data_IF_661067808024
#
_entry.id   IF_661067808024
#
_cell.length_a   1.000
_cell.length_b   1.000
_cell.length_c   1.000
_cell.angle_alpha   90.00
_cell.angle_beta   90.00
_cell.angle_gamma   90.00
#
_symmetry.space_group_name_H-M   'P 1'
#
loop_
_entity.id
_entity.type
_entity.pdbx_description
1 polymer ?
#
# COMPACT_ATOMS: atom_id res chain seq x y z
N UNK A 1 6.57 -14.15 -20.57
CA UNK A 1 6.00 -14.02 -19.26
C UNK A 1 6.59 -12.89 -18.55
N UNK A 2 5.72 -12.09 -18.26
CA UNK A 2 6.10 -10.75 -17.59
C UNK A 2 6.42 -11.33 -15.96
N UNK A 3 7.54 -11.14 -15.27
CA UNK A 3 8.25 -11.69 -14.21
C UNK A 3 8.16 -10.79 -13.10
N UNK A 4 7.36 -9.59 -13.70
CA UNK A 4 7.17 -8.05 -12.65
C UNK A 4 5.74 -8.72 -12.28
N UNK A 5 4.89 -9.11 -12.73
CA UNK A 5 3.55 -9.89 -12.39
C UNK A 5 3.11 -10.90 -11.63
N UNK A 6 4.46 -11.65 -11.03
CA UNK A 6 4.69 -12.89 -10.77
C UNK A 6 4.63 -12.60 -9.27
N UNK A 7 3.43 -13.57 -8.32
CA UNK A 7 3.95 -13.31 -6.84
C UNK A 7 5.45 -13.69 -6.48
N UNK A 8 5.58 -13.02 -5.19
CA UNK A 8 6.91 -12.94 -5.12
C UNK A 8 7.24 -14.36 -4.16
N UNK A 9 9.07 -14.84 -4.74
CA UNK A 9 8.69 -16.32 -3.83
C UNK A 9 8.55 -16.46 -2.64
N UNK A 10 8.62 -15.61 -1.94
CA UNK A 10 8.44 -15.51 -0.72
C UNK A 10 7.05 -15.70 -0.01
N UNK A 11 6.30 -15.53 -1.00
CA UNK A 11 4.86 -16.02 -1.29
C UNK A 11 4.61 -17.75 -1.34
N UNK A 12 5.03 -17.95 -2.47
CA UNK A 12 5.08 -19.45 -2.83
C UNK A 12 5.42 -20.16 -1.37
N UNK A 13 6.62 -19.92 -1.18
CA UNK A 13 7.38 -20.30 -0.05
C UNK A 13 6.71 -20.78 1.09
N UNK A 14 5.52 -19.88 1.56
CA UNK A 14 4.81 -19.24 2.99
C UNK A 14 3.56 -19.98 2.67
N UNK A 15 3.21 -20.48 1.45
CA UNK A 15 1.96 -20.71 0.72
C UNK A 15 1.50 -22.06 0.78
N UNK A 16 3.10 -22.68 0.14
CA UNK A 16 3.18 -24.27 0.21
C UNK A 16 3.46 -25.10 1.51
N UNK A 17 4.09 -24.11 2.30
CA UNK A 17 4.52 -24.52 4.21
C UNK A 17 2.64 -24.50 4.52
N UNK A 18 2.23 -23.73 4.52
CA UNK A 18 0.64 -23.14 5.25
C UNK A 18 -0.24 -24.14 4.97
N UNK A 19 -0.10 -24.61 3.61
CA UNK A 19 -0.99 -26.17 2.61
C UNK A 19 -0.28 -27.44 3.70
N UNK A 20 0.85 -27.54 3.51
CA UNK A 20 1.77 -29.01 3.97
C UNK A 20 1.07 -28.45 5.60
N UNK A 21 0.99 -27.79 6.34
CA UNK A 21 0.45 -27.58 7.41
C UNK A 21 -0.90 -27.97 7.75
N UNK A 22 -2.06 -27.69 6.85
CA UNK A 22 -3.26 -27.82 6.46
C UNK A 22 -3.78 -29.45 6.20
N UNK A 23 -2.65 -30.02 5.22
CA UNK A 23 -2.53 -31.41 5.10
C UNK A 23 -2.41 -32.26 6.30
N UNK A 24 -1.85 -32.07 7.48
CA UNK A 24 -1.49 -32.72 8.45
C UNK A 24 -2.29 -32.67 9.48
N UNK A 25 -2.87 -31.10 9.42
CA UNK A 25 -3.91 -30.91 10.83
C UNK A 25 -4.89 -31.80 10.65
N UNK A 26 -5.39 -31.90 12.01
CA UNK A 26 -7.03 -32.75 12.29
C UNK A 26 -7.77 -31.86 13.15
N UNK A 27 -7.34 -30.56 13.77
CA UNK A 27 -8.18 -29.73 14.58
C UNK A 27 -8.98 -28.67 13.48
N UNK A 28 -10.19 -28.97 14.03
CA UNK A 28 -11.19 -27.99 12.65
C UNK A 28 -10.64 -26.73 12.99
N UNK A 29 -10.13 -26.06 14.37
CA UNK A 29 -10.43 -24.57 14.82
C UNK A 29 -8.82 -24.35 13.78
N UNK A 30 -8.04 -24.96 14.14
CA UNK A 30 -6.31 -25.37 13.39
C UNK A 30 -7.09 -24.87 11.75
N UNK A 31 -7.47 -26.32 11.15
CA UNK A 31 -7.69 -26.08 9.72
C UNK A 31 -8.25 -24.53 9.55
N UNK A 32 -9.64 -24.10 10.31
CA UNK A 32 -10.00 -22.83 9.78
C UNK A 32 -8.87 -21.88 10.57
N UNK A 33 -7.77 -21.55 10.95
CA UNK A 33 -6.77 -20.96 10.94
C UNK A 33 -6.09 -20.78 9.69
N UNK A 34 -5.51 -21.68 9.54
CA UNK A 34 -4.84 -21.64 8.47
C UNK A 34 -5.34 -21.82 7.10
N UNK A 35 -6.81 -21.85 6.65
CA UNK A 35 -7.58 -21.24 5.73
C UNK A 35 -7.67 -19.65 5.63
N UNK A 36 -7.66 -19.22 6.57
CA UNK A 36 -7.85 -17.73 6.38
C UNK A 36 -6.68 -17.31 6.56
N UNK A 37 -5.16 -18.06 6.86
CA UNK A 37 -3.78 -17.61 6.34
C UNK A 37 -3.61 -17.62 5.53
N UNK A 38 -3.85 -18.54 4.18
CA UNK A 38 -3.74 -18.72 3.02
C UNK A 38 -4.65 -18.09 2.35
N UNK A 39 -6.44 -17.58 2.25
CA UNK A 39 -6.88 -16.61 2.24
C UNK A 39 -6.42 -15.00 2.21
N UNK A 40 -5.97 -14.65 3.73
CA UNK A 40 -5.17 -13.52 3.27
C UNK A 40 -3.73 -13.64 2.89
N UNK A 41 -3.18 -14.38 2.71
CA UNK A 41 -1.92 -13.93 1.56
C UNK A 41 -2.59 -13.90 0.16
N UNK A 42 -3.31 -14.46 -0.10
CA UNK A 42 -4.18 -14.06 -1.58
C UNK A 42 -4.55 -12.97 -1.55
N UNK A 43 -5.43 -12.47 -0.73
CA UNK A 43 -6.13 -11.04 -0.61
C UNK A 43 -5.05 -9.89 -0.62
N UNK A 44 -3.75 -9.97 -0.40
CA UNK A 44 -2.86 -9.01 -0.04
C UNK A 44 -1.93 -9.30 -1.32
N UNK A 45 -1.70 -10.28 -2.31
CA UNK A 45 -0.57 -10.80 -3.22
C UNK A 45 -1.69 -10.05 -4.17
N UNK A 46 -2.69 -10.86 -4.49
CA UNK A 46 -3.80 -9.88 -5.36
C UNK A 46 -3.74 -8.23 -5.36
N UNK A 47 -4.03 -7.74 -4.21
CA UNK A 47 -3.92 -6.45 -4.28
C UNK A 47 -2.34 -5.89 -4.65
N UNK A 48 -1.54 -6.52 -4.44
CA UNK A 48 0.08 -5.85 -4.69
C UNK A 48 -0.13 -6.17 -6.42
N UNK A 49 -0.56 -7.22 -7.05
CA UNK A 49 -0.56 -7.51 -8.01
C UNK A 49 -1.40 -6.07 -9.13
N UNK A 50 -2.36 -5.96 -8.94
CA UNK A 50 -3.21 -4.63 -8.70
C UNK A 50 -2.27 -3.40 -8.93
N UNK A 51 -1.41 -3.30 -7.72
CA UNK A 51 -0.68 -2.03 -7.16
C UNK A 51 0.43 -2.24 -8.38
N UNK A 52 1.15 -3.41 -8.78
CA UNK A 52 1.80 -3.37 -9.92
C UNK A 52 1.43 -3.23 -11.14
N UNK A 53 0.47 -3.74 -11.96
CA UNK A 53 -0.50 -3.70 -12.88
C UNK A 53 -0.31 -1.84 -13.37
N UNK A 54 -0.86 -1.11 -12.02
CA UNK A 54 -0.75 0.16 -12.21
C UNK A 54 0.43 1.00 -12.11
N UNK A 55 1.54 0.35 -11.09
CA UNK A 55 3.02 0.92 -11.72
C UNK A 55 3.50 0.60 -13.12
N UNK A 56 3.57 -0.36 -14.13
CA UNK A 56 3.52 -0.73 -15.33
C UNK A 56 2.80 0.30 -16.04
N UNK A 57 1.66 0.83 -15.99
CA UNK A 57 0.91 2.04 -16.71
C UNK A 57 1.58 3.18 -16.53
N UNK A 58 1.74 3.38 -15.54
CA UNK A 58 2.68 4.73 -14.94
C UNK A 58 3.71 4.60 -15.46
N UNK A 59 4.61 4.16 -15.57
CA UNK A 59 5.95 3.85 -16.09
C UNK A 59 5.77 3.93 -17.59
N UNK A 60 5.19 3.81 -18.20
CA UNK A 60 4.39 3.82 -19.46
C UNK A 60 4.32 5.51 -19.78
N UNK A 61 3.65 6.13 -19.26
CA UNK A 61 3.20 6.84 -19.50
C UNK A 61 4.59 8.41 -18.76
N UNK A 62 5.21 7.76 -17.63
CA UNK A 62 5.60 9.37 -16.82
C UNK A 62 7.52 8.93 -17.40
N UNK A 63 7.88 7.27 -17.87
CA UNK A 63 9.16 7.01 -18.50
C UNK A 63 9.93 8.59 -19.64
N UNK A 64 9.23 8.28 -20.52
CA UNK A 64 9.25 9.07 -21.80
C UNK A 64 9.52 10.63 -21.14
N UNK A 65 9.10 10.88 -20.20
CA UNK A 65 8.87 12.92 -19.57
C UNK A 65 10.47 12.88 -18.95
N UNK A 66 10.81 11.53 -18.20
CA UNK A 66 12.03 11.78 -17.35
C UNK A 66 13.33 11.58 -17.96
N UNK A 67 13.52 13.24 -17.94
CA UNK A 67 14.90 13.67 -18.48
C UNK A 67 15.70 13.76 -17.36
N UNK A 68 16.92 13.73 -17.48
CA UNK A 68 17.76 14.38 -16.74
C UNK A 68 17.59 15.57 -15.74
N UNK A 69 17.08 16.72 -16.82
CA UNK A 69 16.71 17.95 -15.77
C UNK A 69 15.69 17.97 -15.36
N UNK A 70 14.66 17.22 -16.01
CA UNK A 70 13.07 17.00 -15.27
C UNK A 70 13.47 15.75 -13.69
N UNK A 71 14.58 15.09 -13.57
CA UNK A 71 15.20 14.40 -12.35
C UNK A 71 15.55 15.28 -11.53
N UNK A 72 16.56 16.27 -11.94
CA UNK A 72 16.69 17.07 -11.01
C UNK A 72 16.02 18.12 -10.62
N UNK A 73 14.97 18.30 -11.11
CA UNK A 73 14.11 19.60 -10.59
C UNK A 73 12.99 18.41 -9.37
N UNK A 74 12.63 17.57 -10.11
CA UNK A 74 11.98 16.83 -9.27
C UNK A 74 12.55 16.38 -7.86
N UNK A 75 13.26 16.30 -7.78
CA UNK A 75 14.76 16.28 -6.26
C UNK A 75 14.71 17.32 -5.54
N UNK A 76 14.87 18.68 -6.40
CA UNK A 76 15.02 20.03 -6.19
C UNK A 76 13.66 20.08 -5.58
N UNK A 77 12.43 19.96 -5.93
CA UNK A 77 11.11 19.90 -5.56
C UNK A 77 11.10 19.16 -4.04
N UNK A 78 10.86 17.64 -4.15
CA UNK A 78 10.82 16.92 -3.30
C UNK A 78 11.88 17.28 -2.08
N UNK A 79 13.13 17.55 -2.11
CA UNK A 79 14.14 18.29 -0.82
C UNK A 79 13.64 19.89 -0.76
N UNK A 80 12.75 20.38 -1.15
CA UNK A 80 12.37 21.54 -0.36
C UNK A 80 11.23 21.69 0.06
N UNK A 81 10.47 20.29 -0.16
CA UNK A 81 9.39 20.03 0.10
C UNK A 81 9.34 19.25 1.85
N UNK A 82 10.32 18.56 1.42
CA UNK A 82 10.69 17.72 2.73
C UNK A 82 10.76 18.09 4.21
N UNK A 83 10.68 19.76 4.42
CA UNK A 83 10.26 20.00 5.95
C UNK A 83 9.36 20.02 5.93
N UNK A 84 8.06 20.38 4.97
CA UNK A 84 6.49 20.39 5.26
C UNK A 84 6.20 18.86 5.51
N UNK A 85 6.97 18.23 4.95
CA UNK A 85 6.37 16.42 5.29
C UNK A 85 6.91 15.88 6.57
N UNK A 86 7.96 16.67 7.29
CA UNK A 86 7.90 15.95 8.65
C UNK A 86 7.10 16.11 9.58
N UNK A 87 6.37 17.14 9.61
CA UNK A 87 5.31 17.47 10.24
C UNK A 87 4.56 15.97 10.91
N UNK A 88 4.75 15.50 12.07
CA UNK A 88 3.84 14.49 12.61
C UNK A 88 2.26 15.12 12.85
N UNK A 89 1.59 14.36 11.67
CA UNK A 89 0.37 14.89 11.90
C UNK A 89 -1.01 13.89 12.82
N UNK A 90 -1.11 14.36 13.63
CA UNK A 90 -1.85 14.03 15.15
C UNK A 90 -3.44 13.90 14.93
N UNK A 91 -4.16 14.97 14.24
CA UNK A 91 -5.44 14.91 13.01
C UNK A 91 -5.84 15.74 11.93
N UNK A 92 -6.90 15.41 11.43
CA UNK A 92 -7.71 15.87 10.08
C UNK A 92 -7.68 17.47 9.78
N UNK A 93 -7.35 18.38 10.82
CA UNK A 93 -7.42 19.84 10.61
C UNK A 93 -5.54 19.84 10.59
N UNK A 94 -4.40 19.47 10.88
CA UNK A 94 -3.39 19.55 10.46
C UNK A 94 -3.17 18.61 9.06
N UNK A 95 -3.82 18.11 8.87
CA UNK A 95 -3.59 17.19 7.43
C UNK A 95 -4.25 18.35 5.88
N UNK A 96 -5.35 19.18 6.09
CA UNK A 96 -5.89 19.98 5.72
C UNK A 96 -4.82 21.36 5.63
N UNK A 97 -3.95 21.68 6.85
CA UNK A 97 -3.52 22.68 6.62
C UNK A 97 -1.84 22.77 6.02
N UNK A 98 -1.56 21.22 6.12
CA UNK A 98 -0.82 20.72 5.75
C UNK A 98 -0.70 20.64 3.93
N UNK A 99 -1.71 19.91 3.38
CA UNK A 99 -2.37 20.15 1.88
C UNK A 99 -2.46 21.26 1.43
N UNK A 100 -3.05 22.44 2.09
CA UNK A 100 -2.65 24.03 1.71
C UNK A 100 -1.99 24.31 1.82
N UNK A 101 -0.26 24.48 2.47
CA UNK A 101 1.00 24.66 2.72
C UNK A 101 1.12 24.06 1.39
N UNK A 102 1.17 22.79 0.68
CA UNK A 102 1.69 22.01 -0.14
C UNK A 102 1.24 22.14 -1.34
N UNK A 103 -0.05 22.34 -1.75
CA UNK A 103 -0.92 23.22 -2.94
C UNK A 103 -0.09 24.39 -3.11
N UNK A 104 0.26 25.39 -2.08
CA UNK A 104 0.68 26.55 -2.26
C UNK A 104 2.12 26.55 -2.63
N UNK A 105 2.63 25.89 -2.41
CA UNK A 105 4.13 25.40 -2.31
C UNK A 105 4.21 25.02 -3.83
N UNK A 106 3.23 23.85 -4.62
CA UNK A 106 3.43 23.14 -5.57
C UNK A 106 2.85 24.18 -6.39
N UNK A 107 1.97 25.77 -6.20
CA UNK A 107 1.93 26.66 -7.93
C UNK A 107 2.83 27.26 -7.63
N UNK A 108 3.20 27.49 -6.92
CA UNK A 108 4.94 29.48 -6.51
C UNK A 108 6.04 28.52 -7.62
N UNK A 109 6.44 27.09 -6.94
CA UNK A 109 7.36 26.15 -7.59
C UNK A 109 7.51 26.52 -9.26
N UNK A 110 8.99 26.86 -9.63
CA UNK A 110 8.98 27.71 -10.99
C UNK A 110 9.35 26.15 -11.81
N UNK A 111 8.04 25.69 -12.14
CA UNK A 111 8.89 24.35 -13.30
C UNK A 111 9.45 24.88 -14.46
N UNK A 112 10.23 24.15 -15.16
CA UNK A 112 10.69 23.84 -16.58
C UNK A 112 10.91 22.54 -17.19
N UNK A 113 11.16 22.06 -16.83
CA UNK A 113 11.54 20.48 -17.30
C UNK A 113 10.73 19.53 -16.55
N UNK A 114 9.72 19.91 -15.07
CA UNK A 114 9.12 18.54 -14.81
C UNK A 114 7.70 18.91 -14.41
N UNK A 115 7.04 18.84 -13.97
CA UNK A 115 5.49 18.91 -13.31
C UNK A 115 5.29 18.08 -11.95
N UNK A 116 4.15 18.29 -11.67
CA UNK A 116 3.96 18.30 -9.90
C UNK A 116 2.92 16.53 -10.49
N UNK A 117 2.77 16.05 -11.74
CA UNK A 117 2.31 14.81 -12.11
C UNK A 117 3.66 13.72 -12.19
N UNK A 118 4.90 14.37 -12.56
CA UNK A 118 5.86 13.57 -12.50
C UNK A 118 6.48 13.64 -11.05
N UNK A 119 6.49 14.33 -9.92
CA UNK A 119 6.57 14.20 -8.91
C UNK A 119 5.70 12.92 -7.74
N UNK A 120 4.65 13.20 -8.34
CA UNK A 120 3.46 12.12 -7.77
C UNK A 120 3.82 10.39 -8.19
N UNK A 121 3.94 10.78 -9.79
CA UNK A 121 5.14 9.35 -10.09
C UNK A 121 6.17 8.99 -9.45
N UNK A 122 7.11 9.39 -9.16
CA UNK A 122 8.10 9.41 -8.34
C UNK A 122 7.92 9.07 -7.02
N UNK A 123 6.90 10.41 -5.98
CA UNK A 123 6.04 9.24 -4.83
C UNK A 123 5.31 7.58 -4.96
N UNK A 124 4.78 7.53 -5.90
CA UNK A 124 4.44 6.05 -6.14
C UNK A 124 4.93 5.49 -6.29
N UNK A 125 6.07 5.62 -7.07
CA UNK A 125 7.11 4.09 -7.13
C UNK A 125 8.06 4.36 -5.55
N UNK A 126 8.17 5.18 -4.85
CA UNK A 126 8.55 5.13 -3.36
C UNK A 126 8.27 4.14 -2.55
N UNK A 127 6.30 4.63 -2.64
CA UNK A 127 5.44 3.89 -1.57
C UNK A 127 5.30 2.53 -2.72
N UNK A 128 5.03 2.27 -3.46
CA UNK A 128 5.34 0.82 -4.29
C UNK A 128 6.51 -0.12 -3.59
N UNK A 129 7.63 0.79 -3.98
CA UNK A 129 8.63 -0.36 -3.18
C UNK A 129 8.69 -0.60 -1.41
N UNK A 130 8.32 0.18 -0.71
CA UNK A 130 7.42 0.56 0.95
C UNK A 130 6.99 -0.36 0.97
N UNK A 131 5.67 -1.09 0.13
CA UNK A 131 5.22 -1.73 0.23
C UNK A 131 5.32 -3.68 -0.15
N UNK A 132 6.57 -3.16 -1.49
CA UNK A 132 7.34 -4.11 -1.93
C UNK A 132 8.02 -5.02 -0.68
N UNK A 133 9.06 -4.41 0.35
CA UNK A 133 9.85 -4.35 1.23
C UNK A 133 8.74 -5.07 2.26
N UNK A 134 7.31 -4.50 2.69
CA UNK A 134 6.78 -4.82 3.83
C UNK A 134 6.04 -6.07 3.54
N UNK A 135 5.62 -6.61 2.14
CA UNK A 135 5.12 -7.74 1.80
C UNK A 135 6.27 -8.85 2.01
N UNK A 136 7.54 -8.45 1.12
CA UNK A 136 9.10 -9.50 1.89
C UNK A 136 8.87 -9.85 3.65
N UNK A 137 8.87 -8.73 3.91
CA UNK A 137 8.60 -8.86 5.35
C UNK A 137 7.61 -10.16 5.85
N UNK A 138 6.06 -9.54 5.38
CA UNK A 138 5.11 -10.38 5.56
C UNK A 138 5.09 -12.06 5.37
N UNK A 139 5.79 -11.87 4.28
CA UNK A 139 5.72 -13.39 3.51
C UNK A 139 7.01 -14.43 4.46
N UNK A 140 8.19 -13.78 4.88
CA UNK A 140 9.30 -14.12 5.21
C UNK A 140 9.42 -14.36 6.75
N UNK A 141 8.18 -13.39 7.78
CA UNK A 141 8.95 -13.58 8.66
C UNK A 141 7.85 -14.49 9.74
N UNK A 142 8.68 -14.84 10.68
CA UNK A 142 8.14 -15.43 11.87
C UNK A 142 8.24 -14.61 12.89
N UNK A 143 8.81 -13.15 12.83
CA UNK A 143 8.60 -12.15 13.60
C UNK A 143 7.44 -11.02 13.15
N UNK A 144 6.03 -11.32 14.21
CA UNK A 144 5.04 -10.18 13.81
C UNK A 144 5.55 -8.59 14.43
N UNK A 145 6.73 -8.35 14.89
CA UNK A 145 6.92 -7.07 15.56
C UNK A 145 7.40 -6.47 14.33
N UNK A 146 8.35 -7.49 13.94
CA UNK A 146 8.80 -6.91 12.30
C UNK A 146 8.04 -6.67 11.81
N UNK A 147 6.86 -6.99 11.18
CA UNK A 147 5.83 -6.83 10.20
C UNK A 147 4.98 -5.62 10.79
N UNK A 148 4.52 -5.85 11.74
CA UNK A 148 4.18 -4.31 12.08
C UNK A 148 4.80 -3.28 12.31
N UNK A 149 6.08 -3.17 12.34
CA UNK A 149 6.83 -1.86 12.27
C UNK A 149 6.81 -1.38 11.06
N UNK A 150 7.02 -2.62 9.70
CA UNK A 150 7.16 -2.29 8.49
C UNK A 150 5.61 -1.40 8.18
N UNK A 151 4.68 -1.92 8.56
CA UNK A 151 3.20 -1.34 8.72
C UNK A 151 3.15 0.13 9.05
N UNK A 152 3.37 0.13 10.20
CA UNK A 152 3.73 1.67 10.54
C UNK A 152 4.51 2.12 9.90
N UNK A 153 5.43 2.09 9.55
CA UNK A 153 6.34 2.88 8.87
C UNK A 153 5.88 3.07 7.24
N UNK A 154 5.34 2.34 6.83
CA UNK A 154 4.34 2.70 5.22
C UNK A 154 3.54 2.96 5.45
N UNK A 155 2.79 3.47 6.07
CA UNK A 155 1.43 3.64 6.50
C UNK A 155 1.71 5.35 7.00
N UNK A 156 2.48 5.45 8.28
CA UNK A 156 2.57 6.85 8.57
C UNK A 156 3.53 7.73 7.44
N UNK A 157 4.28 7.10 6.92
CA UNK A 157 4.96 7.83 5.83
C UNK A 157 4.04 8.28 4.50
N UNK A 158 2.96 7.66 4.38
CA UNK A 158 1.96 7.32 2.67
C UNK A 158 1.54 8.80 3.79
N UNK A 159 0.26 8.77 4.82
CA UNK A 159 -0.18 9.89 5.01
C UNK A 159 -0.01 11.23 5.56
N UNK A 160 1.38 11.38 5.57
CA UNK A 160 1.86 12.64 5.30
C UNK A 160 1.84 13.35 3.35
N UNK A 161 2.29 12.35 3.05
CA UNK A 161 2.53 12.39 1.48
C UNK A 161 1.28 12.37 0.63
N UNK A 162 -0.02 11.79 1.27
CA UNK A 162 -1.14 12.11 0.29
C UNK A 162 -1.31 13.40 0.09
N UNK A 163 -0.89 13.93 0.73
CA UNK A 163 -1.20 15.43 0.81
C UNK A 163 -0.68 16.34 -0.53
N UNK A 164 0.03 15.83 -1.25
CA UNK A 164 0.54 16.12 -2.94
C UNK A 164 -0.02 15.42 -4.05
N UNK A 165 -1.36 14.88 -3.87
CA UNK A 165 -2.37 14.46 -4.50
C UNK A 165 -3.67 15.31 -4.86
N UNK A 166 -3.40 16.16 -4.02
CA UNK A 166 -4.56 17.40 -4.27
C UNK A 166 -5.46 17.41 -3.01
N UNK A 167 -7.12 17.17 -3.31
CA UNK A 167 -8.27 16.41 -2.31
C UNK A 167 -7.68 15.69 -1.89
N UNK A 168 -6.93 15.00 -1.02
CA UNK A 168 -6.97 13.50 -0.39
C UNK A 168 -6.97 13.02 0.79
N UNK A 169 -8.18 14.21 1.44
CA UNK A 169 -8.54 13.93 2.89
C UNK A 169 -9.35 12.55 3.37
N UNK A 170 -10.03 12.01 2.53
CA UNK A 170 -10.43 10.78 2.33
C UNK A 170 -9.39 9.59 2.40
N UNK A 171 -8.09 9.41 1.58
CA UNK A 171 -7.19 8.64 1.58
C UNK A 171 -6.61 8.68 3.08
N UNK A 172 -5.78 10.20 3.68
CA UNK A 172 -5.92 10.49 4.59
C UNK A 172 -6.38 9.62 6.23
N UNK A 173 -7.89 10.18 6.08
CA UNK A 173 -8.88 9.54 6.85
C UNK A 173 -8.40 7.41 7.36
N UNK A 174 -8.39 7.26 5.98
CA UNK A 174 -8.70 5.73 5.63
C UNK A 174 -7.00 5.43 6.02
N UNK A 175 -5.89 5.88 5.94
CA UNK A 175 -4.36 5.38 6.17
C UNK A 175 -4.34 5.70 8.12
N UNK A 176 -4.86 7.20 8.26
CA UNK A 176 -4.72 7.22 9.73
C UNK A 176 -5.32 5.94 10.94
N UNK A 177 -6.60 5.64 10.44
CA UNK A 177 -7.33 4.20 10.62
C UNK A 177 -6.79 3.39 10.97
N UNK A 178 -6.01 3.22 9.67
CA UNK A 178 -5.28 1.79 9.18
C UNK A 178 -3.57 1.69 9.84
N UNK A 179 -3.43 3.03 10.41
CA UNK A 179 -2.19 3.40 11.40
C UNK A 179 -3.17 3.17 12.88
N UNK A 180 -3.55 3.30 13.20
CA UNK A 180 -4.37 3.25 14.76
C UNK A 180 -4.77 1.27 14.48
N UNK A 181 -4.86 1.06 13.75
CA UNK A 181 -5.57 -0.55 13.92
C UNK A 181 -3.86 -1.04 13.95
N UNK A 182 -3.11 -0.75 13.08
CA UNK A 182 -1.65 -1.45 13.18
C UNK A 182 -1.21 -1.05 14.38
N UNK A 183 -1.56 -0.15 15.14
CA UNK A 183 -0.85 0.07 16.47
C UNK A 183 -1.37 -1.14 17.19
N UNK A 184 -2.71 -1.10 17.58
CA UNK A 184 -3.12 -1.49 18.59
C UNK A 184 -2.93 -3.19 18.56
N UNK A 185 -3.14 -3.54 17.17
CA UNK A 185 -3.10 -5.32 16.65
C UNK A 185 -1.17 -5.04 16.79
N UNK A 186 -0.26 -4.62 16.92
CA UNK A 186 0.82 -4.77 17.22
C UNK A 186 1.18 -4.82 18.67
N UNK A 187 0.73 -4.32 19.51
CA UNK A 187 0.30 -4.29 21.09
C UNK A 187 -0.02 -5.62 21.58
N UNK A 188 -1.55 -5.84 21.09
CA UNK A 188 -2.19 -6.89 21.23
C UNK A 188 -1.04 -8.47 20.65
N UNK A 189 -0.50 -8.30 19.82
CA UNK A 189 0.74 -9.34 19.73
C UNK A 189 1.93 -9.01 19.86
N UNK A 190 2.27 -8.33 21.06
CA UNK A 190 3.24 -7.75 22.05
C UNK A 190 3.30 -9.00 23.27
N UNK A 191 3.58 -9.89 22.40
CA UNK A 191 4.23 -11.51 23.96
C UNK A 191 3.16 -12.59 23.87
N UNK A 192 2.35 -12.65 22.73
CA UNK A 192 0.91 -13.80 22.39
C UNK A 192 2.19 -14.59 21.02
N UNK A 193 1.90 -15.97 21.02
CA UNK A 193 2.28 -16.81 20.08
C UNK A 193 1.48 -17.03 19.06
N UNK A 194 0.27 -16.51 19.04
CA UNK A 194 -0.56 -17.14 17.73
C UNK A 194 0.23 -16.37 16.62
N UNK A 195 0.89 -17.04 16.01
CA UNK A 195 1.34 -16.83 14.38
C UNK A 195 0.46 -16.20 13.50
N UNK A 196 -0.34 -17.03 13.52
CA UNK A 196 -1.61 -17.13 12.25
C UNK A 196 -2.53 -16.24 12.45
N UNK A 197 -2.88 -15.47 13.55
CA UNK A 197 -3.59 -14.61 13.78
C UNK A 197 -2.91 -13.36 13.57
N UNK A 198 -1.59 -13.21 14.12
CA UNK A 198 -1.28 -11.82 13.96
C UNK A 198 -0.85 -11.53 12.62
N UNK A 199 -0.11 -12.80 11.57
CA UNK A 199 -0.28 -12.52 10.09
C UNK A 199 -0.90 -12.00 9.67
N UNK A 200 -2.75 -12.80 9.96
CA UNK A 200 -3.70 -12.77 9.09
C UNK A 200 -4.17 -10.88 9.59
N UNK A 201 -4.12 -10.91 10.22
CA UNK A 201 -4.52 -8.80 10.44
C UNK A 201 -3.45 -8.43 9.94
N UNK A 202 -1.93 -8.71 10.38
CA UNK A 202 -0.90 -7.90 9.25
C UNK A 202 -1.50 -7.79 7.76
N UNK A 203 -1.62 -8.96 6.99
CA UNK A 203 -1.66 -9.00 5.86
C UNK A 203 -3.27 -8.31 5.41
N UNK A 204 -4.18 -8.49 6.35
CA UNK A 204 -5.86 -7.50 6.12
C UNK A 204 -5.34 -6.12 5.95
N UNK A 205 -4.37 -5.26 7.11
CA UNK A 205 -4.01 -3.97 6.95
C UNK A 205 -3.75 -3.31 6.08
N UNK A 206 -2.17 -4.46 5.38
CA UNK A 206 -1.37 -4.70 4.31
C UNK A 206 -2.41 -4.44 3.07
N UNK A 207 -3.46 -5.20 2.89
CA UNK A 207 -4.32 -5.46 1.91
C UNK A 207 -5.18 -3.59 1.32
N UNK A 208 -5.51 -3.55 3.14
CA UNK A 208 -6.74 -2.47 2.71
C UNK A 208 -5.76 -1.33 2.41
N UNK A 209 -4.68 -1.07 2.52
CA UNK A 209 -3.45 -0.20 2.62
C UNK A 209 -3.26 -0.18 1.34
N UNK A 210 -2.87 -1.25 0.32
CA UNK A 210 -2.34 -1.65 -0.96
C UNK A 210 -3.48 -1.26 -1.64
N UNK A 211 -5.26 -1.14 -1.81
CA UNK A 211 -5.77 -1.16 -2.18
C UNK A 211 -6.36 0.28 -2.54
N UNK A 212 -6.30 1.14 -0.89
CA UNK A 212 -6.79 2.41 -0.96
C UNK A 212 -5.79 3.23 -2.08
N UNK A 213 -4.24 3.24 -2.06
CA UNK A 213 -3.52 3.26 -2.50
C UNK A 213 -3.43 3.38 -3.98
N UNK A 214 -3.60 1.68 -4.67
CA UNK A 214 -4.13 1.69 -5.96
C UNK A 214 -5.32 2.65 -6.53
N UNK A 215 -6.03 2.36 -5.87
CA UNK A 215 -7.48 2.73 -6.48
C UNK A 215 -7.41 4.47 -6.49
N UNK A 216 -6.82 5.41 -5.77
CA UNK A 216 -6.05 6.52 -5.65
C UNK A 216 -5.24 6.74 -6.63
N UNK A 217 -4.59 6.25 -6.70
CA UNK A 217 -3.38 6.41 -7.78
C UNK A 217 -3.84 5.67 -9.14
N UNK A 218 -4.59 4.97 -9.44
CA UNK A 218 -5.77 5.06 -10.74
C UNK A 218 -6.50 6.08 -11.24
N UNK A 219 -7.18 7.24 -10.08
CA UNK A 219 -8.30 7.96 -10.28
C UNK A 219 -7.29 9.27 -10.61
N UNK A 220 -5.84 9.32 -10.13
CA UNK A 220 -4.89 10.12 -10.60
C UNK A 220 -4.11 9.99 -12.12
N UNK A 221 -4.23 9.00 -12.53
CA UNK A 221 -3.19 8.75 -13.76
C UNK A 221 -4.32 8.91 -14.71
N UNK A 222 -5.67 8.42 -14.41
CA UNK A 222 -7.62 8.65 -15.42
C UNK A 222 -7.75 10.22 -15.26
N UNK A 223 -7.02 11.09 -14.15
CA UNK A 223 -7.55 12.19 -14.18
C UNK A 223 -9.11 12.90 -13.78
N UNK A 224 -9.38 11.66 -13.00
CA UNK A 224 -10.67 11.65 -11.93
C UNK A 224 -10.38 12.27 -10.91
N UNK A 225 -11.29 12.73 -10.04
CA UNK A 225 -11.56 13.02 -9.43
C UNK A 225 -11.50 12.06 -7.71
N UNK A 226 -10.69 12.46 -6.95
CA UNK A 226 -9.76 11.40 -5.64
C UNK A 226 -10.90 10.37 -5.34
N UNK A 227 -10.81 8.92 -4.98
CA UNK A 227 -12.43 8.41 -4.58
C UNK A 227 -12.31 9.07 -2.80
N UNK A 228 -13.75 9.51 -2.63
CA UNK A 228 -14.38 9.15 -0.96
C UNK A 228 -14.28 7.76 -0.46
N UNK A 229 -14.64 8.07 1.22
CA UNK A 229 -14.62 6.80 1.89
C UNK A 229 -15.38 5.82 1.18
N UNK A 230 -16.62 5.87 0.85
CA UNK A 230 -17.58 5.08 0.40
C UNK A 230 -17.08 4.81 -0.66
N UNK A 231 -16.37 4.90 -1.89
CA UNK A 231 -16.06 4.68 -3.12
C UNK A 231 -14.62 3.47 -2.51
N UNK A 232 -13.48 3.90 -1.65
CA UNK A 232 -12.46 2.86 -1.11
C UNK A 232 -13.08 1.81 -0.20
N UNK A 233 -14.02 2.35 0.72
CA UNK A 233 -14.73 1.03 1.24
C UNK A 233 -15.43 -0.26 0.23
N UNK A 234 -16.01 0.48 -0.49
CA UNK A 234 -16.86 -0.50 -2.05
C UNK A 234 -15.69 -1.23 -2.89
N UNK A 235 -14.21 -0.18 -2.99
CA UNK A 235 -13.53 -1.17 -3.67
C UNK A 235 -12.72 -2.09 -2.80
N UNK A 236 -11.87 -1.78 -1.59
CA UNK A 236 -11.89 -2.66 -1.08
C UNK A 236 -12.69 -4.35 -0.59
N UNK A 237 -13.99 -4.22 -0.27
CA UNK A 237 -15.17 -4.96 -0.37
C UNK A 237 -14.64 -6.22 -2.26
N UNK A 238 -15.30 -5.31 -2.88
CA UNK A 238 -14.78 -5.70 -4.41
C UNK A 238 -13.85 -6.53 -4.64
N UNK A 239 -12.60 -6.06 -3.99
CA UNK A 239 -11.26 -6.45 -4.35
C UNK A 239 -11.47 -8.08 -3.24
N UNK A 240 -11.82 -8.20 -2.16
CA UNK A 240 -11.75 -9.08 -1.36
C UNK A 240 -12.48 -10.25 -1.75
N UNK A 241 -14.26 -9.38 -2.59
CA UNK A 241 -15.19 -10.62 -2.88
C UNK A 241 -14.05 -11.18 -4.38
N UNK A 242 -13.45 -10.69 -5.06
CA UNK A 242 -13.22 -11.29 -6.27
C UNK A 242 -11.93 -12.64 -6.12
N UNK A 243 -11.53 -12.05 -4.79
CA UNK A 243 -10.55 -13.15 -4.41
C UNK A 243 -11.24 -14.52 -4.09
N UNK A 244 -12.15 -14.03 -3.39
CA UNK A 244 -12.74 -15.18 -2.60
C UNK A 244 -13.13 -15.82 -3.64
N UNK A 245 -14.07 -15.11 -4.61
CA UNK A 245 -14.74 -16.02 -5.90
C UNK A 245 -14.22 -16.70 -7.03
N UNK A 246 -12.67 -16.32 -6.82
CA UNK A 246 -11.31 -16.68 -7.57
C UNK A 246 -11.75 -15.81 -9.00
N UNK A 247 -12.54 -14.75 -8.47
CA UNK A 247 -12.26 -13.71 -10.30
C UNK A 247 -11.66 -12.78 -10.18
N UNK A 248 -10.71 -12.81 -9.83
CA UNK A 248 -9.34 -12.10 -9.75
C UNK A 248 -8.83 -12.16 -10.97
N UNK A 249 -8.08 -11.46 -11.97
CA UNK A 249 -7.18 -11.28 -12.53
C UNK A 249 -5.69 -12.08 -12.29
N UNK A 250 -5.38 -11.58 -10.98
CA UNK A 250 -4.43 -12.38 -10.43
C UNK A 250 -4.48 -13.51 -10.50
N UNK A 251 -5.50 -14.44 -10.22
CA UNK A 251 -5.41 -16.15 -10.73
C UNK A 251 -5.24 -16.52 -12.09
N UNK A 252 -5.29 -15.55 -12.89
CA UNK A 252 -5.11 -16.03 -14.62
C UNK A 252 -3.42 -15.80 -14.99
N UNK A 253 -2.55 -15.66 -13.68
CA UNK A 253 -1.19 -15.99 -13.93
C UNK A 253 -0.33 -16.51 -12.79
N UNK A 254 -0.59 -17.27 -11.57
CA UNK A 254 -0.79 -18.70 -11.14
C UNK A 254 -0.93 -19.88 -12.00
#
# INVERSE_FOLDING_TARGET
MNTELSPSPAYFQLHDTLLQQRSTVQSAELIQQLNRALLAGEVVSAAFYDLTLLKLLQQRKAVPLLTPKAEKEISAFIDQLAPLLAEELNDAAQFIQLQHKVAAFSRHFPWQHASLSLVQYRLFLRTYQRWQKTLAALFSAEDHQAIFAQLNKVLNRSSCRVALLGDAHHLYQVLAELLVSCHHKQEEFRGNHHLLTGYIAAADIAARGIVAFAVTAEALLRGHSLPGTAQLMKRMKQHHISVIERTHPWFNIM
#
